data_IF_388834594182
#
_entry.id   IF_388834594182
#
_cell.length_a   1.000
_cell.length_b   1.000
_cell.length_c   1.000
_cell.angle_alpha   90.00
_cell.angle_beta   90.00
_cell.angle_gamma   90.00
#
_symmetry.space_group_name_H-M   'P 1'
#
loop_
_entity.id
_entity.type
_entity.pdbx_description
1 polymer ?
#
# COMPACT_ATOMS: atom_id res chain seq x y z
N UNK A 1 -12.33 13.92 10.66
CA UNK A 1 -10.66 13.72 10.99
C UNK A 1 -10.40 14.86 9.67
N UNK A 2 -9.51 16.02 10.38
CA UNK A 2 -8.30 16.69 9.17
C UNK A 2 -9.31 17.70 7.89
N UNK A 3 -9.65 18.40 8.36
CA UNK A 3 -10.37 19.55 7.03
C UNK A 3 -9.53 20.48 6.53
N UNK A 4 -7.85 19.92 6.80
CA UNK A 4 -7.10 20.76 6.53
C UNK A 4 -6.21 20.77 5.25
N UNK A 5 -6.27 19.73 4.36
CA UNK A 5 -5.79 19.30 3.38
C UNK A 5 -6.67 19.97 2.14
N UNK A 6 -6.59 20.99 1.54
CA UNK A 6 -7.24 21.50 0.38
C UNK A 6 -6.96 20.81 -0.93
N UNK A 7 -6.00 20.04 -0.88
CA UNK A 7 -5.57 18.47 -1.55
C UNK A 7 -6.27 17.55 -1.63
N UNK A 8 -6.75 17.62 -0.55
CA UNK A 8 -7.70 16.51 -0.13
C UNK A 8 -9.04 16.65 -0.73
N UNK A 9 -9.36 17.85 -1.11
CA UNK A 9 -10.41 18.20 -1.61
C UNK A 9 -10.77 18.12 -2.88
N UNK A 10 -9.55 17.95 -3.70
CA UNK A 10 -9.24 17.96 -5.00
C UNK A 10 -9.83 16.33 -5.76
N UNK A 11 -10.37 16.76 -7.13
CA UNK A 11 -10.63 15.50 -7.35
C UNK A 11 -9.74 14.21 -7.70
N UNK A 12 -10.23 13.10 -7.49
CA UNK A 12 -9.52 11.83 -7.13
C UNK A 12 -8.53 11.63 -8.62
N UNK A 13 -8.71 11.63 -9.77
CA UNK A 13 -8.19 11.60 -10.88
C UNK A 13 -6.75 12.59 -10.91
N UNK A 14 -6.94 14.24 -10.53
CA UNK A 14 -5.97 14.75 -10.41
C UNK A 14 -4.82 14.84 -9.73
N UNK A 15 -5.52 14.60 -8.09
CA UNK A 15 -4.28 13.53 -7.39
C UNK A 15 -3.65 12.61 -7.98
N UNK A 16 -4.13 11.26 -8.29
CA UNK A 16 -3.20 10.41 -8.87
C UNK A 16 -2.78 10.69 -9.94
N UNK A 17 -2.57 11.80 -10.82
CA UNK A 17 -2.00 12.20 -12.15
C UNK A 17 -0.72 12.76 -11.25
N UNK A 18 -1.15 13.78 -10.84
CA UNK A 18 -0.34 14.33 -9.62
C UNK A 18 1.41 13.77 -9.27
N UNK A 19 0.51 12.66 -8.49
CA UNK A 19 1.26 11.57 -7.74
C UNK A 19 2.26 10.93 -8.95
N UNK A 20 1.48 10.42 -9.53
CA UNK A 20 2.41 9.74 -10.86
C UNK A 20 3.14 10.42 -11.38
N UNK A 21 3.12 11.53 -11.73
CA UNK A 21 3.93 12.79 -12.61
C UNK A 21 5.61 12.80 -11.27
N UNK A 22 4.92 13.29 -10.38
CA UNK A 22 5.77 13.45 -8.91
C UNK A 22 7.17 12.18 -9.00
N UNK A 23 6.36 11.35 -8.80
CA UNK A 23 7.23 9.61 -9.10
C UNK A 23 7.59 9.30 -10.12
N UNK A 24 7.24 9.36 -11.00
CA UNK A 24 8.28 9.46 -12.17
C UNK A 24 9.30 10.25 -12.78
N UNK A 25 8.76 11.47 -11.91
CA UNK A 25 10.43 12.53 -12.03
C UNK A 25 11.41 12.48 -11.27
N UNK A 26 10.98 11.89 -10.09
CA UNK A 26 11.98 11.27 -8.94
C UNK A 26 12.68 10.25 -9.37
N UNK A 27 12.28 9.56 -9.98
CA UNK A 27 12.52 8.11 -10.22
C UNK A 27 13.63 8.12 -11.48
N UNK A 28 13.33 9.32 -12.41
CA UNK A 28 13.70 9.29 -14.01
C UNK A 28 14.76 10.58 -13.43
N UNK A 29 14.63 11.61 -12.94
CA UNK A 29 15.48 12.59 -13.07
C UNK A 29 16.42 11.94 -11.96
N UNK A 30 17.27 11.87 -11.66
CA UNK A 30 18.58 11.82 -10.94
C UNK A 30 19.39 12.87 -10.68
N UNK A 31 18.46 13.89 -10.93
CA UNK A 31 19.63 15.44 -10.91
C UNK A 31 19.42 15.80 -9.13
N UNK A 32 20.36 15.98 -8.60
CA UNK A 32 20.49 16.30 -7.23
C UNK A 32 19.64 17.47 -6.67
N UNK A 33 19.42 18.33 -7.62
CA UNK A 33 18.53 19.55 -7.32
C UNK A 33 17.03 19.04 -7.13
N UNK A 34 16.67 17.97 -8.22
CA UNK A 34 15.38 17.85 -8.55
C UNK A 34 14.92 16.88 -7.44
N UNK A 35 15.88 15.98 -6.55
CA UNK A 35 16.24 14.79 -5.28
C UNK A 35 16.02 15.92 -4.49
N UNK A 36 16.59 16.95 -4.06
CA UNK A 36 16.54 17.99 -3.29
C UNK A 36 15.15 18.87 -2.97
N UNK A 37 14.34 18.96 -4.17
CA UNK A 37 13.12 19.59 -4.31
C UNK A 37 12.17 18.84 -3.98
N UNK A 38 12.35 17.49 -4.38
CA UNK A 38 11.29 16.35 -4.38
C UNK A 38 11.02 15.99 -2.80
N UNK A 39 12.52 16.02 -1.96
CA UNK A 39 12.72 15.58 -0.85
C UNK A 39 11.67 16.99 -0.10
N UNK A 40 12.01 17.66 -0.23
CA UNK A 40 11.18 18.96 0.56
C UNK A 40 9.75 19.02 0.16
N UNK A 41 9.49 18.65 -0.90
CA UNK A 41 7.99 18.73 -1.17
C UNK A 41 7.32 17.93 -0.92
N UNK A 42 7.55 16.29 -0.58
CA UNK A 42 7.25 15.13 0.66
C UNK A 42 7.53 15.14 1.69
N UNK A 43 8.23 15.97 2.32
CA UNK A 43 8.37 16.56 3.71
C UNK A 43 7.20 17.69 4.40
N UNK A 44 7.23 18.62 3.42
CA UNK A 44 6.47 19.73 3.72
C UNK A 44 4.83 18.97 3.84
N UNK A 45 4.67 18.27 2.87
CA UNK A 45 3.09 17.72 2.50
C UNK A 45 3.00 16.31 3.78
N UNK A 46 4.04 15.88 3.87
CA UNK A 46 3.75 14.68 5.23
C UNK A 46 3.68 15.34 6.88
N UNK A 47 4.39 16.50 6.77
CA UNK A 47 4.37 17.47 7.81
C UNK A 47 2.56 17.93 7.87
N UNK A 48 2.12 18.55 7.05
CA UNK A 48 0.89 19.11 6.65
C UNK A 48 -0.02 17.95 7.26
N UNK A 49 0.34 17.09 6.22
CA UNK A 49 -1.01 15.77 7.46
C UNK A 49 -0.79 14.86 8.05
N UNK A 50 0.16 14.67 8.85
CA UNK A 50 0.48 13.67 9.79
C UNK A 50 1.51 13.96 11.45
N UNK A 51 1.33 15.70 11.28
CA UNK A 51 2.10 16.48 11.99
C UNK A 51 3.62 16.17 12.43
N UNK A 52 4.04 17.28 12.67
CA UNK A 52 5.74 17.24 12.84
C UNK A 52 6.48 15.71 13.47
N UNK A 53 5.76 15.81 15.05
CA UNK A 53 6.42 14.46 15.77
C UNK A 53 6.07 12.98 15.11
N UNK A 54 4.95 12.49 14.49
CA UNK A 54 4.55 11.94 13.70
C UNK A 54 5.56 11.57 12.44
N UNK A 55 5.64 12.77 12.04
CA UNK A 55 6.67 12.13 10.22
C UNK A 55 8.05 12.08 10.66
N UNK A 56 8.18 12.96 11.65
CA UNK A 56 10.10 12.57 12.00
C UNK A 56 10.27 11.09 12.33
N UNK A 57 9.30 10.74 13.34
CA UNK A 57 9.07 9.05 14.08
C UNK A 57 8.94 8.51 13.06
N UNK A 58 8.31 8.32 12.16
CA UNK A 58 8.01 7.51 10.62
C UNK A 58 9.15 7.89 9.95
N UNK A 59 9.86 9.13 9.85
CA UNK A 59 11.00 8.86 8.49
C UNK A 59 12.25 8.63 9.30
N UNK A 60 12.75 8.63 10.01
CA UNK A 60 13.43 8.71 10.92
C UNK A 60 13.82 7.20 11.02
N UNK A 61 12.81 6.29 12.21
CA UNK A 61 12.81 5.15 12.65
C UNK A 61 11.89 3.89 11.86
N UNK A 62 11.78 4.21 10.52
CA UNK A 62 11.38 3.19 9.90
C UNK A 62 12.00 3.03 8.37
N UNK A 63 12.32 4.29 7.79
CA UNK A 63 13.07 4.80 6.81
C UNK A 63 14.26 4.77 6.47
N UNK A 64 15.08 4.93 7.63
CA UNK A 64 16.69 5.51 7.61
C UNK A 64 17.59 3.90 7.90
N UNK A 65 16.94 3.14 8.61
CA UNK A 65 17.40 1.87 8.39
C UNK A 65 17.74 1.34 6.89
N UNK A 66 16.48 1.21 6.35
CA UNK A 66 16.42 0.91 4.75
C UNK A 66 17.19 1.68 3.92
N UNK A 67 16.68 3.02 4.37
CA UNK A 67 18.29 3.98 3.46
C UNK A 67 19.50 3.34 3.25
N UNK A 68 19.98 3.02 5.05
CA UNK A 68 21.55 2.67 5.20
C UNK A 68 21.55 1.03 4.78
N UNK A 69 20.86 0.43 4.77
CA UNK A 69 21.31 -1.06 4.00
C UNK A 69 20.80 -0.90 2.23
N UNK A 70 20.52 -0.22 1.94
CA UNK A 70 20.46 -0.08 -0.02
C UNK A 70 21.89 0.33 -0.20
N UNK A 71 22.33 1.78 0.72
CA UNK A 71 23.69 2.42 0.75
C UNK A 71 24.51 2.00 0.49
N UNK A 72 24.32 0.73 2.05
CA UNK A 72 25.56 -0.74 2.08
C UNK A 72 25.47 -1.88 0.72
N UNK A 73 24.32 -2.23 0.78
CA UNK A 73 24.15 -3.21 -0.67
C UNK A 73 24.64 -2.89 -1.84
N UNK A 74 24.80 -1.77 -2.15
CA UNK A 74 24.76 -1.05 -3.75
C UNK A 74 26.63 -1.56 -4.07
N UNK A 75 27.14 -0.78 -2.86
CA UNK A 75 28.66 -0.55 -3.41
C UNK A 75 29.60 -2.35 -2.80
N UNK A 76 28.69 -3.56 -2.44
CA UNK A 76 28.99 -4.72 -2.10
C UNK A 76 28.46 -5.15 -3.18
N UNK A 77 27.87 -4.91 -4.25
CA UNK A 77 27.64 -5.90 -5.53
C UNK A 77 27.87 -5.39 -6.66
N UNK A 78 28.16 -3.68 -6.59
CA UNK A 78 28.75 -3.12 -8.02
C UNK A 78 30.11 -2.76 -7.64
N UNK A 79 30.84 -3.21 -8.54
CA UNK A 79 32.11 -2.47 -8.52
C UNK A 79 32.28 -1.82 -9.82
N UNK A 80 31.46 -1.12 -10.37
CA UNK A 80 32.38 -0.09 -11.35
C UNK A 80 32.45 1.02 -10.78
N UNK A 81 33.43 1.45 -11.14
CA UNK A 81 34.48 2.93 -11.29
C UNK A 81 36.22 2.76 -10.94
N UNK A 82 37.07 3.53 -11.38
CA UNK A 82 38.24 3.71 -11.43
C UNK A 82 38.98 4.10 -10.35
N UNK A 83 38.20 4.64 -9.47
CA UNK A 83 38.82 4.59 -7.63
C UNK A 83 38.38 3.17 -6.95
N UNK A 84 39.82 2.44 -6.78
CA UNK A 84 39.57 1.45 -5.82
C UNK A 84 39.80 2.24 -4.60
N UNK A 85 38.72 2.32 -3.43
CA UNK A 85 38.89 2.70 -1.61
C UNK A 85 39.46 1.66 -1.10
N UNK A 86 38.83 0.41 -1.02
CA UNK A 86 38.85 -0.77 -0.44
C UNK A 86 38.83 -2.04 -1.24
N UNK A 87 39.55 -3.17 -0.47
CA UNK A 87 38.92 -4.50 -1.57
C UNK A 87 38.52 -5.20 -0.39
N UNK A 88 36.94 -5.35 -0.50
CA UNK A 88 36.60 -6.41 0.14
C UNK A 88 36.63 -7.93 -0.90
N UNK A 89 36.31 -9.22 -0.02
CA UNK A 89 36.45 -10.44 -0.52
C UNK A 89 35.34 -10.53 -1.67
N UNK A 90 34.45 -10.00 -1.88
CA UNK A 90 33.69 -9.60 -2.69
C UNK A 90 33.94 -8.93 -4.16
N UNK A 91 35.01 -7.90 -4.17
CA UNK A 91 35.37 -7.36 -5.25
C UNK A 91 36.13 -5.63 -4.29
N UNK A 92 37.14 -4.91 -5.11
CA UNK A 92 37.08 -3.85 -5.34
C UNK A 92 35.36 -2.70 -5.06
N UNK A 93 35.93 -1.89 -3.93
CA UNK A 93 34.76 -1.30 -3.98
C UNK A 93 34.89 0.50 -4.41
N UNK A 94 34.65 0.78 -5.42
CA UNK A 94 34.89 1.90 -5.71
C UNK A 94 34.07 3.30 -4.70
N UNK A 95 34.74 4.63 -5.04
CA UNK A 95 33.92 5.62 -4.52
C UNK A 95 32.63 6.08 -5.30
N UNK A 96 32.89 6.04 -6.96
CA UNK A 96 31.78 5.90 -7.73
C UNK A 96 30.72 5.20 -6.88
N UNK A 97 30.63 3.78 -6.88
CA UNK A 97 29.99 2.86 -6.55
C UNK A 97 29.38 2.96 -4.95
N UNK A 98 29.94 3.80 -4.16
CA UNK A 98 29.54 4.68 -3.11
C UNK A 98 28.24 5.69 -3.46
N UNK A 99 29.25 6.49 -4.03
CA UNK A 99 28.19 8.08 -4.81
C UNK A 99 26.94 7.14 -5.70
N UNK A 100 26.97 6.35 -6.42
CA UNK A 100 25.64 5.88 -6.90
C UNK A 100 24.66 5.31 -6.03
N UNK A 101 25.49 4.63 -5.27
CA UNK A 101 24.43 3.47 -3.97
C UNK A 101 23.80 4.70 -3.23
N UNK A 102 24.52 5.71 -2.94
CA UNK A 102 24.37 6.75 -1.97
C UNK A 102 22.83 7.49 -2.36
N UNK A 103 22.79 8.07 -4.05
CA UNK A 103 21.72 8.49 -5.06
C UNK A 103 20.99 7.92 -4.96
N UNK A 104 21.07 5.80 -5.09
CA UNK A 104 19.74 5.32 -5.20
C UNK A 104 19.00 5.06 -4.43
N UNK A 105 19.91 5.21 -2.81
CA UNK A 105 19.65 4.69 -1.51
C UNK A 105 18.33 5.98 -1.09
N UNK A 106 19.10 7.50 -1.85
CA UNK A 106 18.21 8.99 -1.90
C UNK A 106 16.53 8.84 -2.78
N UNK A 107 16.68 8.19 -3.47
CA UNK A 107 15.83 8.28 -4.95
C UNK A 107 14.62 7.58 -3.93
N UNK A 108 14.82 5.99 -3.54
CA UNK A 108 14.36 4.47 -3.13
C UNK A 108 13.34 5.58 -1.61
N UNK A 109 14.32 6.23 -0.64
CA UNK A 109 13.77 6.88 0.03
C UNK A 109 12.86 8.19 -0.05
N UNK A 110 13.20 9.26 -0.76
CA UNK A 110 11.93 10.12 -1.27
C UNK A 110 10.44 9.66 -2.13
N UNK A 111 11.02 8.15 -2.61
CA UNK A 111 9.88 7.79 -3.35
C UNK A 111 8.75 6.75 -2.41
N UNK A 112 9.48 6.36 -0.92
CA UNK A 112 9.36 6.06 -0.20
C UNK A 112 8.11 7.31 0.46
N UNK A 113 8.48 8.37 1.11
CA UNK A 113 7.57 9.33 1.41
C UNK A 113 6.69 9.73 0.71
N UNK A 114 6.80 9.94 -0.79
CA UNK A 114 5.87 10.53 -1.46
C UNK A 114 4.45 9.12 -1.17
N UNK A 115 4.75 8.18 -1.06
CA UNK A 115 4.33 6.69 -1.24
C UNK A 115 3.18 6.67 -0.03
N UNK A 116 3.89 7.30 0.82
CA UNK A 116 3.31 7.10 2.81
C UNK A 116 2.27 8.74 2.79
N UNK A 117 2.96 9.58 1.79
CA UNK A 117 2.07 10.78 1.80
C UNK A 117 0.74 10.14 0.56
N UNK A 118 0.91 9.63 -0.62
CA UNK A 118 -0.31 9.14 -1.11
C UNK A 118 -1.20 8.57 -0.73
N UNK A 119 -0.75 7.40 0.49
CA UNK A 119 -1.54 6.83 1.17
C UNK A 119 -2.50 7.27 1.99
N UNK A 120 -2.55 8.03 2.59
CA UNK A 120 -2.94 9.11 3.59
C UNK A 120 -4.48 9.74 2.72
N UNK A 121 -3.86 10.56 1.68
CA UNK A 121 -4.67 11.12 0.61
C UNK A 121 -6.05 10.49 -0.11
N UNK A 122 -5.21 9.04 -0.77
CA UNK A 122 -5.84 8.19 -1.71
C UNK A 122 -7.01 7.46 -0.22
N UNK A 123 -8.11 7.26 -0.27
CA UNK A 123 -8.70 6.60 0.46
C UNK A 123 -9.10 5.09 -0.32
N UNK A 124 -9.91 4.14 -0.20
CA UNK A 124 -10.07 3.09 -0.64
C UNK A 124 -11.05 3.67 -1.41
N UNK A 125 -12.01 4.53 -0.98
CA UNK A 125 -13.37 4.90 -1.57
C UNK A 125 -12.73 5.62 -3.43
N UNK A 126 -12.31 6.57 -3.09
CA UNK A 126 -11.54 7.43 -4.04
C UNK A 126 -10.63 6.26 -4.88
N UNK A 127 -10.33 5.44 -4.43
CA UNK A 127 -9.76 4.42 -5.91
C UNK A 127 -11.14 4.05 -6.62
N UNK A 128 -11.73 3.27 -5.44
CA UNK A 128 -13.27 2.68 -5.99
C UNK A 128 -13.70 3.91 -7.39
N UNK A 129 -14.02 4.99 -6.83
CA UNK A 129 -14.62 6.24 -7.84
C UNK A 129 -13.41 6.27 -8.55
N UNK A 130 -12.24 5.74 -8.67
CA UNK A 130 -10.90 6.44 -10.16
C UNK A 130 -11.65 5.05 -11.14
N UNK A 131 -11.57 3.85 -10.91
CA UNK A 131 -11.77 2.72 -11.50
C UNK A 131 -13.14 2.55 -12.31
N UNK A 132 -14.06 3.21 -11.22
CA UNK A 132 -15.51 3.69 -11.33
C UNK A 132 -15.49 4.12 -12.77
N UNK A 133 -14.75 4.96 -13.33
CA UNK A 133 -15.31 6.12 -14.21
C UNK A 133 -14.50 5.01 -15.61
N UNK A 134 -13.38 3.89 -15.30
CA UNK A 134 -12.63 3.05 -16.53
C UNK A 134 -13.50 2.16 -17.03
N UNK A 135 -14.33 1.04 -16.19
CA UNK A 135 -15.38 0.39 -16.22
C UNK A 135 -16.47 0.13 -14.99
N UNK A 136 -17.80 0.30 -15.31
CA UNK A 136 -18.91 0.43 -14.59
C UNK A 136 -19.13 -1.04 -13.97
N UNK A 137 -18.29 -2.09 -14.78
CA UNK A 137 -18.85 -3.72 -13.64
C UNK A 137 -17.25 -3.47 -13.02
N UNK A 138 -16.35 -3.30 -13.37
CA UNK A 138 -15.13 -3.40 -12.03
C UNK A 138 -15.30 -2.47 -10.78
N UNK A 139 -15.99 -1.44 -11.11
CA UNK A 139 -16.13 -0.39 -9.80
C UNK A 139 -17.35 -0.86 -9.61
N UNK A 140 -17.90 -2.22 -9.85
CA UNK A 140 -19.83 -2.63 -8.82
C UNK A 140 -18.77 -4.09 -8.32
N UNK A 141 -18.09 -4.39 -8.85
CA UNK A 141 -17.34 -5.90 -8.33
C UNK A 141 -16.21 -5.35 -7.00
N UNK A 142 -15.88 -4.10 -7.27
CA UNK A 142 -14.91 -3.63 -6.28
C UNK A 142 -15.74 -2.58 -5.03
N UNK A 143 -16.58 -2.38 -5.19
CA UNK A 143 -17.41 -1.52 -4.43
C UNK A 143 -17.93 -3.06 -3.01
N UNK A 144 -18.69 -3.81 -4.28
CA UNK A 144 -18.92 -5.34 -3.31
C UNK A 144 -18.13 -5.37 -2.22
N UNK A 145 -16.63 -5.78 -3.17
CA UNK A 145 -15.38 -6.98 -2.43
C UNK A 145 -15.49 -6.01 -1.22
N UNK A 146 -15.38 -4.04 -1.25
CA UNK A 146 -14.62 -3.39 -0.31
C UNK A 146 -15.91 -3.55 0.77
N UNK A 147 -17.28 -3.71 0.48
CA UNK A 147 -17.98 -3.96 1.56
C UNK A 147 -18.27 -5.22 2.58
N UNK A 148 -17.72 -6.48 1.57
CA UNK A 148 -17.31 -8.12 2.27
C UNK A 148 -15.82 -7.77 3.15
N UNK A 149 -15.41 -6.88 2.76
CA UNK A 149 -13.99 -7.11 4.04
C UNK A 149 -14.06 -6.76 5.46
N UNK A 150 -15.76 -5.69 5.55
CA UNK A 150 -15.36 -6.01 7.35
C UNK A 150 -17.06 -7.31 7.51
N UNK A 151 -17.44 -7.23 6.64
CA UNK A 151 -18.38 -8.93 6.72
C UNK A 151 -17.42 -10.17 7.41
N UNK A 152 -16.42 -10.16 6.74
CA UNK A 152 -15.79 -11.53 6.96
C UNK A 152 -14.89 -11.19 8.06
N UNK A 153 -14.24 -10.21 8.14
CA UNK A 153 -13.52 -9.38 9.78
C UNK A 153 -14.35 -10.22 10.63
N UNK A 154 -16.00 -9.41 10.92
CA UNK A 154 -16.69 -9.81 11.71
C UNK A 154 -17.58 -11.13 11.98
N UNK A 155 -17.68 -12.05 10.87
CA UNK A 155 -17.89 -13.41 10.49
C UNK A 155 -16.94 -14.20 11.37
N UNK A 156 -15.30 -13.75 10.95
CA UNK A 156 -13.84 -14.89 11.27
C UNK A 156 -13.76 -14.65 12.48
N UNK A 157 -14.30 -13.35 13.41
CA UNK A 157 -14.30 -13.16 15.11
C UNK A 157 -15.75 -14.42 15.57
N UNK A 158 -16.92 -14.47 14.59
CA UNK A 158 -17.48 -15.59 15.30
C UNK A 158 -17.06 -16.86 14.98
N UNK A 159 -17.04 -17.25 14.00
CA UNK A 159 -16.34 -18.06 13.56
C UNK A 159 -15.15 -18.87 14.92
N UNK A 160 -13.88 -18.01 15.05
CA UNK A 160 -13.42 -18.21 16.43
C UNK A 160 -13.76 -18.28 17.80
N UNK A 161 -14.93 -17.58 18.05
CA UNK A 161 -15.23 -17.71 19.21
C UNK A 161 -16.13 -18.82 19.42
N UNK A 162 -16.86 -19.31 18.11
CA UNK A 162 -17.85 -20.94 17.83
C UNK A 162 -16.80 -22.12 18.44
N UNK A 163 -15.66 -21.67 17.72
CA UNK A 163 -14.18 -22.70 17.70
C UNK A 163 -13.49 -22.91 19.51
N UNK A 164 -13.48 -22.28 20.13
CA UNK A 164 -13.34 -21.59 21.68
C UNK A 164 -14.63 -22.27 22.24
N UNK A 165 -16.01 -22.13 22.01
CA UNK A 165 -16.81 -23.02 22.35
C UNK A 165 -16.84 -24.26 22.62
N UNK A 166 -16.12 -24.80 21.77
CA UNK A 166 -16.02 -25.92 21.54
C UNK A 166 -14.57 -26.94 21.92
N UNK A 167 -13.64 -26.28 22.56
CA UNK A 167 -12.95 -26.01 23.33
C UNK A 167 -11.51 -26.56 22.57
N UNK A 168 -11.59 -25.82 21.52
CA UNK A 168 -10.49 -25.29 20.36
C UNK A 168 -9.70 -24.25 20.32
N UNK A 169 -9.09 -23.49 21.34
CA UNK A 169 -8.61 -23.20 21.64
C UNK A 169 -6.92 -22.73 20.94
N UNK A 170 -6.46 -21.43 20.46
CA UNK A 170 -5.13 -21.44 19.71
C UNK A 170 -3.96 -21.23 21.20
N UNK A 171 -4.96 -21.28 22.30
CA UNK A 171 -3.85 -20.68 23.14
C UNK A 171 -2.98 -21.98 23.90
N UNK A 172 -1.92 -21.68 24.02
CA UNK A 172 -0.98 -22.95 24.72
C UNK A 172 -0.57 -24.39 23.54
N UNK A 173 -1.05 -24.35 22.37
CA UNK A 173 -0.68 -25.17 21.54
C UNK A 173 0.09 -25.17 20.26
N UNK A 174 0.88 -26.15 20.29
CA UNK A 174 2.22 -26.24 19.07
C UNK A 174 1.97 -25.35 18.29
N UNK A 175 2.61 -24.70 17.32
CA UNK A 175 2.99 -23.95 15.90
C UNK A 175 1.88 -24.57 14.92
N UNK A 176 2.23 -26.16 14.79
CA UNK A 176 1.49 -26.59 13.35
C UNK A 176 -0.32 -26.66 14.27
N UNK A 177 -0.51 -26.97 14.78
CA UNK A 177 -1.86 -27.40 15.15
C UNK A 177 -2.27 -25.79 15.02
N UNK A 178 -1.83 -24.74 15.60
CA UNK A 178 -2.16 -23.30 15.13
C UNK A 178 -2.70 -23.19 13.52
N UNK A 179 -1.80 -23.51 13.12
CA UNK A 179 -1.72 -23.59 11.64
C UNK A 179 -3.10 -24.22 10.76
N UNK A 180 -2.99 -25.39 11.69
CA UNK A 180 -4.21 -26.44 11.18
C UNK A 180 -5.25 -25.89 11.46
N UNK A 181 -5.51 -25.11 12.78
CA UNK A 181 -6.83 -24.33 13.66
C UNK A 181 -7.12 -23.67 12.32
N UNK A 182 -6.40 -22.42 12.17
CA UNK A 182 -5.97 -21.42 11.10
C UNK A 182 -6.76 -21.75 9.98
N UNK A 183 -5.94 -22.93 9.17
CA UNK A 183 -6.95 -23.23 8.16
C UNK A 183 -8.19 -23.67 7.51
N UNK A 184 -8.35 -24.30 9.22
CA UNK A 184 -10.01 -24.53 8.99
C UNK A 184 -10.95 -23.67 9.45
N UNK A 185 -10.63 -22.43 10.15
CA UNK A 185 -11.37 -21.07 10.51
C UNK A 185 -11.71 -20.46 9.01
N UNK A 186 -10.31 -20.55 7.97
CA UNK A 186 -10.47 -19.92 6.89
C UNK A 186 -10.88 -20.70 5.84
N UNK A 187 -11.18 -22.00 5.95
CA UNK A 187 -12.46 -22.70 5.27
C UNK A 187 -13.56 -22.69 5.33
N UNK A 188 -13.79 -22.01 7.05
CA UNK A 188 -15.17 -21.89 7.24
C UNK A 188 -16.16 -20.90 6.72
N UNK A 189 -14.89 -19.81 6.86
CA UNK A 189 -15.28 -18.46 6.09
C UNK A 189 -15.11 -18.45 4.22
N UNK A 190 -14.59 -19.29 3.75
CA UNK A 190 -15.30 -18.94 2.42
C UNK A 190 -16.01 -20.33 2.10
N UNK A 191 -16.22 -21.07 3.23
CA UNK A 191 -18.29 -21.69 2.95
C UNK A 191 -18.99 -20.54 2.61
N UNK A 192 -19.15 -19.97 3.99
CA UNK A 192 -20.33 -18.93 4.21
C UNK A 192 -19.41 -17.64 3.34
N UNK A 193 -18.32 -17.13 3.12
CA UNK A 193 -18.28 -16.45 1.80
C UNK A 193 -19.04 -16.90 0.47
N UNK A 194 -18.72 -17.90 -0.17
CA UNK A 194 -19.29 -18.31 -1.53
C UNK A 194 -21.01 -18.55 -1.47
N UNK A 195 -21.57 -19.06 -0.19
CA UNK A 195 -22.86 -18.83 0.33
C UNK A 195 -23.70 -17.89 0.24
N UNK A 196 -22.74 -16.78 0.50
CA UNK A 196 -23.67 -15.11 1.06
C UNK A 196 -23.35 -14.53 -0.59
N UNK A 197 -21.93 -15.15 -0.99
CA UNK A 197 -21.99 -14.97 -2.47
C UNK A 197 -23.34 -14.91 -3.52
N UNK A 198 -23.53 -16.12 -3.10
CA UNK A 198 -24.90 -16.76 -4.05
C UNK A 198 -26.33 -16.18 -3.67
N UNK A 199 -26.09 -15.76 -2.69
CA UNK A 199 -27.49 -15.48 -1.59
C UNK A 199 -27.69 -13.88 -2.71
N UNK A 200 -26.27 -13.14 -2.27
CA UNK A 200 -26.62 -11.96 -2.98
C UNK A 200 -26.74 -11.59 -4.14
N UNK A 201 -25.78 -12.54 -5.69
CA UNK A 201 -26.19 -12.58 -6.62
C UNK A 201 -27.60 -13.36 -7.12
N UNK A 202 -28.43 -13.82 -6.42
CA UNK A 202 -30.00 -14.33 -6.53
C UNK A 202 -30.50 -13.09 -5.85
N UNK A 203 -30.35 -12.34 -5.45
CA UNK A 203 -31.12 -11.15 -4.85
C UNK A 203 -30.83 -9.79 -5.71
N UNK A 204 -29.83 -9.68 -6.48
CA UNK A 204 -29.69 -9.28 -7.66
C UNK A 204 -29.64 -9.38 -9.16
N UNK A 205 -30.55 -10.71 -9.35
CA UNK A 205 -31.71 -10.98 -10.30
C UNK A 205 -32.78 -10.84 -10.39
N UNK A 206 -33.26 -11.15 -8.78
CA UNK A 206 -34.29 -10.54 -8.58
C UNK A 206 -34.71 -9.29 -8.88
N UNK A 207 -33.81 -8.11 -8.49
CA UNK A 207 -33.85 -6.80 -8.70
C UNK A 207 -33.97 -6.35 -10.26
N UNK A 208 -33.89 -7.85 -11.12
CA UNK A 208 -33.56 -7.04 -12.54
C UNK A 208 -31.95 -6.44 -12.91
N UNK A 209 -30.81 -6.88 -12.02
CA UNK A 209 -29.64 -7.10 -12.47
C UNK A 209 -29.23 -7.92 -14.03
N UNK A 210 -28.96 -6.95 -14.84
CA UNK A 210 -28.67 -7.95 -16.61
C UNK A 210 -29.68 -7.75 -17.62
N UNK A 211 -30.52 -7.47 -16.80
CA UNK A 211 -32.03 -7.33 -17.93
C UNK A 211 -32.13 -6.31 -18.84
N UNK A 212 -31.12 -5.12 -18.60
CA UNK A 212 -31.52 -3.75 -19.17
C UNK A 212 -30.20 -2.90 -19.12
N UNK A 213 -29.73 -2.43 -20.26
CA UNK A 213 -28.34 -1.74 -20.20
C UNK A 213 -28.57 -0.50 -18.81
N UNK A 214 -27.45 -0.77 -18.15
CA UNK A 214 -27.13 -0.05 -17.00
C UNK A 214 -27.22 1.72 -17.61
N UNK A 215 -27.98 2.51 -16.78
CA UNK A 215 -27.97 3.54 -16.57
C UNK A 215 -27.34 3.95 -15.39
N UNK A 216 -26.39 5.20 -15.61
CA UNK A 216 -26.04 5.81 -14.70
C UNK A 216 -26.67 7.03 -14.33
N UNK A 217 -27.47 7.25 -12.87
CA UNK A 217 -27.73 8.26 -12.75
C UNK A 217 -26.83 9.74 -12.37
N UNK A 218 -26.98 10.20 -13.36
CA UNK A 218 -26.34 11.73 -13.08
C UNK A 218 -27.17 12.64 -12.58
N UNK A 219 -26.93 12.98 -11.71
CA UNK A 219 -27.28 14.32 -10.81
C UNK A 219 -26.22 15.78 -11.11
#
# INVERSE_FOLDING_TARGET
MSEKNCFGKCHPVVQMIYWLVILLTTVFLMHPVFLGVSFLGAFLLGIRQKGIKKVLWVYVCKTVPFFLLIACINPAFNHYGVTELFRLKTGPVTLEAIVYGLVLAFVLYISVLWFSSFHEIMTTDRFVYLFGKLSPDISLVLSMAMRFVPRFTKQLKKIRMGQQCIGRDMEGQSILKKVCMGIREISMLLTWGLESGIDTADSMRARGYGTVKRTAYSV
#
